data_IF_884738636057
#
_entry.id   IF_884738636057
#
_cell.length_a   1.000
_cell.length_b   1.000
_cell.length_c   1.000
_cell.angle_alpha   90.00
_cell.angle_beta   90.00
_cell.angle_gamma   90.00
#
_symmetry.space_group_name_H-M   'P 1'
#
loop_
_entity.id
_entity.type
_entity.pdbx_description
1 polymer ?
#
# COMPACT_ATOMS: atom_id res chain seq x y z
N UNK A 1 -53.91 -42.28 -19.23
CA UNK A 1 -53.44 -42.32 -17.77
C UNK A 1 -51.88 -43.18 -17.81
N UNK A 2 -50.86 -43.47 -17.11
CA UNK A 2 -49.51 -42.48 -16.56
C UNK A 2 -48.26 -43.04 -16.39
N UNK A 3 -47.27 -42.90 -16.79
CA UNK A 3 -47.27 -41.15 -16.84
C UNK A 3 -45.64 -41.48 -17.43
N UNK A 4 -45.12 -40.38 -18.00
CA UNK A 4 -43.08 -40.16 -18.31
C UNK A 4 -42.40 -39.81 -17.38
N UNK A 5 -41.51 -40.33 -17.11
CA UNK A 5 -40.46 -39.69 -16.56
C UNK A 5 -39.60 -38.80 -17.15
N UNK A 6 -39.53 -37.83 -17.10
CA UNK A 6 -38.56 -36.84 -17.60
C UNK A 6 -37.03 -36.62 -16.55
N UNK A 7 -36.05 -37.18 -16.46
CA UNK A 7 -34.79 -36.88 -15.52
C UNK A 7 -33.84 -35.86 -16.07
N UNK A 8 -34.15 -35.27 -14.93
CA UNK A 8 -33.42 -33.64 -15.26
C UNK A 8 -31.65 -33.69 -15.05
N UNK A 9 -30.97 -34.19 -16.25
CA UNK A 9 -29.29 -34.25 -15.46
C UNK A 9 -28.86 -32.79 -15.09
N UNK A 10 -28.84 -32.34 -13.88
CA UNK A 10 -28.33 -31.25 -13.69
C UNK A 10 -26.59 -31.08 -13.96
N UNK A 11 -25.98 -30.63 -14.76
CA UNK A 11 -24.37 -30.10 -15.14
C UNK A 11 -24.40 -29.18 -14.43
N UNK A 12 -23.85 -29.50 -12.94
CA UNK A 12 -22.63 -28.49 -11.97
C UNK A 12 -21.42 -28.09 -12.92
N UNK A 13 -21.56 -26.87 -13.79
CA UNK A 13 -20.06 -26.49 -13.93
C UNK A 13 -19.16 -25.94 -12.82
N UNK A 14 -18.21 -26.64 -12.71
CA UNK A 14 -17.51 -25.98 -11.62
C UNK A 14 -16.62 -24.96 -12.27
N UNK A 15 -16.62 -23.86 -11.90
CA UNK A 15 -15.71 -22.88 -12.85
C UNK A 15 -14.89 -23.02 -11.66
N UNK A 16 -13.69 -23.48 -12.32
CA UNK A 16 -12.70 -23.28 -11.08
C UNK A 16 -12.57 -21.45 -10.98
N UNK A 17 -12.66 -21.15 -9.48
CA UNK A 17 -11.86 -19.60 -9.06
C UNK A 17 -10.86 -19.92 -8.81
N UNK A 18 -9.54 -19.47 -10.12
CA UNK A 18 -8.47 -19.07 -9.36
C UNK A 18 -8.00 -18.53 -8.50
N UNK A 19 -7.50 -18.45 -7.52
CA UNK A 19 -7.31 -17.75 -6.82
C UNK A 19 -5.33 -17.48 -7.08
N UNK A 20 -5.57 -15.69 -6.46
CA UNK A 20 -4.73 -14.88 -7.29
C UNK A 20 -4.51 -14.23 -5.75
N UNK A 21 -2.95 -13.91 -5.67
CA UNK A 21 -2.92 -12.59 -4.86
C UNK A 21 -2.40 -11.24 -5.44
N UNK A 22 -3.44 -10.20 -5.19
CA UNK A 22 -3.44 -9.03 -6.10
C UNK A 22 -3.77 -7.77 -5.03
N UNK A 23 -2.37 -6.95 -5.33
CA UNK A 23 -2.59 -5.43 -4.65
C UNK A 23 -2.62 -4.31 -5.69
N UNK A 24 -3.02 -3.60 -5.06
CA UNK A 24 -3.27 -2.23 -5.80
C UNK A 24 -2.92 -0.84 -4.23
N UNK A 25 -2.52 0.01 -5.05
CA UNK A 25 -1.89 1.12 -4.27
C UNK A 25 -2.18 2.47 -4.51
N UNK A 26 -2.45 3.44 -4.02
CA UNK A 26 -3.17 4.68 -3.96
C UNK A 26 -2.30 5.55 -3.65
N UNK A 27 -2.20 7.05 -4.00
CA UNK A 27 -1.61 7.76 -2.81
C UNK A 27 -2.45 9.12 -3.04
N UNK A 28 -3.03 9.34 -2.03
CA UNK A 28 -3.99 10.72 -1.48
C UNK A 28 -2.89 12.16 -1.44
N UNK A 29 -2.79 12.83 -1.82
CA UNK A 29 -2.06 14.51 -1.80
C UNK A 29 -2.61 15.61 -1.56
N UNK A 30 -2.53 16.47 -0.40
CA UNK A 30 -3.33 17.62 -0.39
C UNK A 30 -3.47 18.20 -2.24
N UNK A 31 -4.15 19.20 -2.45
CA UNK A 31 -4.43 19.81 -3.59
C UNK A 31 -3.31 20.98 -3.33
N UNK A 32 -3.14 21.48 -2.70
CA UNK A 32 -2.39 22.71 -2.16
C UNK A 32 -2.03 22.02 -0.60
N UNK A 33 -0.91 22.90 -0.60
CA UNK A 33 -0.04 22.72 0.91
C UNK A 33 0.58 24.37 0.81
N UNK A 34 -0.03 24.94 2.38
CA UNK A 34 0.20 26.51 3.05
C UNK A 34 1.87 26.35 3.69
N UNK A 35 2.92 25.90 3.22
CA UNK A 35 4.09 25.38 4.52
C UNK A 35 4.39 24.21 4.48
N UNK A 36 5.72 23.04 4.19
CA UNK A 36 6.06 22.22 4.08
C UNK A 36 5.66 21.61 5.58
N UNK A 37 5.59 21.90 6.29
CA UNK A 37 5.44 21.33 7.94
C UNK A 37 4.03 21.01 8.15
N UNK A 38 3.40 21.60 6.87
CA UNK A 38 2.09 20.58 7.00
C UNK A 38 1.98 19.93 5.81
N UNK A 39 2.69 19.22 4.91
CA UNK A 39 3.02 17.99 4.03
C UNK A 39 2.13 16.80 4.52
N UNK A 40 1.40 16.03 4.36
CA UNK A 40 1.24 14.92 4.78
C UNK A 40 0.50 14.33 3.68
N UNK A 41 0.71 12.99 3.18
CA UNK A 41 0.28 12.01 2.24
C UNK A 41 -0.23 10.64 3.08
N UNK A 42 -1.61 10.44 2.26
CA UNK A 42 -2.05 9.10 2.69
C UNK A 42 -2.62 7.99 1.57
N UNK A 43 -1.40 7.06 1.95
CA UNK A 43 -1.36 5.66 1.30
C UNK A 43 -2.33 4.65 1.31
N UNK A 44 -2.89 4.43 0.65
CA UNK A 44 -4.14 3.46 0.93
C UNK A 44 -3.24 1.65 0.13
N UNK A 45 -3.45 0.98 0.93
CA UNK A 45 -2.77 -0.20 0.59
C UNK A 45 -4.60 -1.12 0.25
N UNK A 46 -4.57 -1.94 -0.67
CA UNK A 46 -5.54 -2.84 -0.63
C UNK A 46 -5.76 -4.10 -1.31
N UNK A 47 -6.29 -4.89 -0.42
CA UNK A 47 -6.03 -6.42 -1.46
C UNK A 47 -7.42 -6.72 -2.52
N UNK A 48 -6.79 -6.28 -3.74
CA UNK A 48 -7.69 -6.69 -4.93
C UNK A 48 -7.93 -8.45 -4.83
N UNK A 49 -7.36 -8.66 -4.96
CA UNK A 49 -7.34 -10.40 -4.87
C UNK A 49 -8.26 -11.41 -4.12
N UNK A 50 -8.39 -12.17 -4.28
CA UNK A 50 -9.45 -13.18 -3.44
C UNK A 50 -8.51 -13.80 -2.24
N UNK A 51 -6.91 -14.17 -2.16
CA UNK A 51 -6.94 -14.32 -0.85
C UNK A 51 -6.49 -13.35 0.02
N UNK A 52 -6.18 -14.02 0.93
CA UNK A 52 -5.82 -13.06 2.35
C UNK A 52 -4.55 -13.03 2.39
N UNK A 53 -4.03 -11.70 2.18
CA UNK A 53 -2.64 -11.43 1.95
C UNK A 53 -1.95 -10.81 3.44
N UNK A 54 -0.69 -11.39 3.81
CA UNK A 54 0.25 -11.17 5.44
C UNK A 54 1.11 -10.62 4.41
N UNK A 55 1.06 -9.00 4.69
CA UNK A 55 2.18 -8.17 4.26
C UNK A 55 3.21 -8.03 5.44
N UNK A 56 4.59 -7.75 5.12
CA UNK A 56 5.82 -7.54 6.08
C UNK A 56 5.69 -5.55 6.45
N UNK A 57 5.73 -5.17 7.77
CA UNK A 57 5.51 -3.84 7.96
C UNK A 57 6.68 -3.27 7.76
N UNK A 58 7.64 -3.53 6.80
CA UNK A 58 9.46 -3.35 6.41
C UNK A 58 8.96 -1.72 6.60
N UNK A 59 10.35 -0.67 6.97
CA UNK A 59 10.51 0.88 7.07
C UNK A 59 10.47 1.30 6.04
N UNK A 60 10.88 1.12 4.73
CA UNK A 60 10.72 1.64 3.41
C UNK A 60 9.55 0.99 2.61
N UNK A 61 8.52 0.16 3.27
CA UNK A 61 7.00 0.01 2.56
C UNK A 61 6.09 1.02 3.17
N UNK A 62 5.30 1.52 2.16
CA UNK A 62 3.64 2.41 2.52
C UNK A 62 3.13 1.81 3.67
N UNK A 63 2.83 0.61 4.15
CA UNK A 63 2.88 -0.09 5.30
C UNK A 63 3.50 0.36 6.81
N UNK A 64 4.42 1.21 6.71
CA UNK A 64 5.33 1.35 8.04
C UNK A 64 5.05 2.76 8.15
N UNK A 65 5.15 3.55 9.45
CA UNK A 65 4.83 4.87 9.39
C UNK A 65 6.54 5.39 9.75
N UNK A 66 7.54 4.68 9.78
CA UNK A 66 9.11 5.11 10.06
C UNK A 66 9.44 6.27 8.94
N UNK A 67 9.73 7.02 9.55
CA UNK A 67 10.42 8.45 8.30
C UNK A 67 11.26 8.08 7.57
N UNK A 68 11.46 6.80 6.87
CA UNK A 68 12.26 6.24 5.67
C UNK A 68 12.22 7.03 4.24
N UNK A 69 13.16 7.20 3.78
CA UNK A 69 12.79 7.48 2.05
C UNK A 69 12.01 6.18 1.21
N UNK A 70 11.08 7.00 0.95
CA UNK A 70 9.91 6.13 0.17
C UNK A 70 9.17 6.53 -0.62
N UNK A 71 9.10 7.44 -0.75
CA UNK A 71 8.48 8.12 -1.80
C UNK A 71 9.52 9.34 -2.85
N UNK A 72 9.00 8.95 -4.11
CA UNK A 72 9.12 9.50 -5.18
C UNK A 72 9.02 11.29 -5.05
N UNK A 73 9.37 11.98 -4.65
CA UNK A 73 9.27 12.98 -4.97
C UNK A 73 9.61 14.25 -5.49
N UNK A 74 9.03 14.62 -6.95
CA UNK A 74 9.87 15.49 -8.11
C UNK A 74 9.13 16.39 -8.72
N UNK A 75 9.74 16.92 -8.97
CA UNK A 75 9.20 18.63 -9.56
C UNK A 75 10.14 19.13 -11.30
N UNK A 76 9.81 19.69 -12.42
CA UNK A 76 10.93 20.55 -12.98
C UNK A 76 11.97 21.06 -12.47
N UNK A 77 12.34 21.15 -11.25
CA UNK A 77 13.74 22.01 -10.98
C UNK A 77 14.24 20.75 -10.04
N UNK A 78 13.87 19.42 -10.13
CA UNK A 78 14.32 18.76 -9.51
C UNK A 78 13.60 17.73 -7.92
N UNK A 79 14.28 17.11 -7.55
CA UNK A 79 13.80 16.61 -6.60
C UNK A 79 14.20 17.29 -5.29
N UNK A 80 13.61 17.21 -4.32
CA UNK A 80 13.73 17.82 -2.78
C UNK A 80 14.86 16.73 -1.86
N UNK A 81 15.77 17.49 -1.17
CA UNK A 81 16.60 16.06 -0.34
C UNK A 81 16.10 15.08 0.54
N UNK A 82 16.26 14.26 0.53
CA UNK A 82 15.78 13.52 1.94
C UNK A 82 16.77 13.53 3.20
N UNK A 83 15.73 13.62 4.27
CA UNK A 83 16.49 14.03 5.68
C UNK A 83 15.87 13.10 6.44
N UNK A 84 15.54 12.86 6.34
CA UNK A 84 14.55 11.42 6.95
C UNK A 84 15.45 10.66 7.68
N UNK A 85 14.86 9.74 8.48
CA UNK A 85 15.80 8.59 8.85
C UNK A 85 16.36 6.91 8.21
N UNK A 86 17.51 7.08 8.22
CA UNK A 86 18.27 5.73 7.93
C UNK A 86 18.13 4.45 8.60
N UNK A 87 17.32 3.23 8.23
CA UNK A 87 16.94 2.05 9.17
C UNK A 87 17.64 0.74 8.80
N UNK A 88 18.48 0.49 9.58
CA UNK A 88 18.68 -1.17 9.45
C UNK A 88 17.69 -1.70 10.08
N UNK A 89 17.41 -2.60 9.12
CA UNK A 89 15.95 -3.96 9.86
C UNK A 89 16.77 -5.33 8.79
N UNK A 90 16.18 -6.02 8.89
CA UNK A 90 16.69 -7.30 9.06
C UNK A 90 15.61 -8.73 8.77
N UNK A 91 14.86 -8.34 7.88
CA UNK A 91 13.23 -9.04 7.39
C UNK A 91 13.38 -10.46 7.46
N UNK A 92 14.74 -11.00 7.42
CA UNK A 92 15.09 -12.30 8.46
C UNK A 92 14.48 -12.73 9.40
N UNK A 93 14.48 -11.55 10.41
CA UNK A 93 14.39 -11.93 11.76
C UNK A 93 12.85 -11.97 12.44
N UNK A 94 12.36 -10.75 11.58
CA UNK A 94 11.02 -10.35 11.31
C UNK A 94 10.00 -11.37 11.45
N UNK A 95 10.50 -12.24 10.15
CA UNK A 95 9.80 -13.16 9.04
C UNK A 95 10.00 -14.27 10.75
N UNK A 96 10.84 -14.76 10.85
CA UNK A 96 11.48 -15.96 11.76
C UNK A 96 10.60 -15.51 13.00
N UNK A 97 10.63 -14.48 13.59
CA UNK A 97 10.27 -13.91 14.95
C UNK A 97 8.58 -14.70 14.80
N UNK A 98 7.73 -14.05 13.97
CA UNK A 98 6.49 -14.37 13.32
C UNK A 98 5.91 -13.04 14.33
N UNK A 99 6.45 -12.53 14.74
CA UNK A 99 5.43 -10.95 15.65
C UNK A 99 4.75 -10.69 15.04
N UNK A 100 2.95 -10.51 15.35
CA UNK A 100 1.69 -10.17 14.71
C UNK A 100 2.43 -8.57 14.26
N UNK A 101 2.84 -7.61 15.34
CA UNK A 101 3.05 -6.45 15.03
C UNK A 101 4.45 -6.54 13.93
N UNK A 102 4.35 -7.16 13.23
CA UNK A 102 5.48 -7.27 11.87
C UNK A 102 4.87 -7.01 10.77
N UNK A 103 3.51 -7.20 10.71
CA UNK A 103 2.72 -7.83 9.69
C UNK A 103 0.99 -6.78 10.15
N UNK A 104 0.71 -6.73 8.55
CA UNK A 104 -0.54 -6.40 8.37
C UNK A 104 -0.97 -7.63 7.66
N UNK A 105 -2.26 -8.05 8.18
CA UNK A 105 -3.03 -8.66 7.74
C UNK A 105 -4.45 -8.37 6.58
N UNK A 106 -4.24 -8.09 5.66
CA UNK A 106 -5.55 -7.76 4.83
C UNK A 106 -6.44 -8.74 3.85
N UNK A 107 -7.59 -9.03 4.40
CA UNK A 107 -8.50 -9.68 3.89
C UNK A 107 -8.92 -9.54 2.34
N UNK A 108 -9.47 -10.48 1.41
CA UNK A 108 -10.01 -10.34 0.22
C UNK A 108 -10.67 -8.67 0.20
N UNK A 109 -10.35 -8.07 -0.80
CA UNK A 109 -11.17 -6.78 -1.06
C UNK A 109 -10.83 -5.75 0.54
N UNK A 110 -10.01 -6.03 1.00
CA UNK A 110 -9.51 -5.16 2.27
C UNK A 110 -8.69 -4.03 1.79
N UNK A 111 -8.79 -2.62 2.70
CA UNK A 111 -8.23 -1.72 2.41
C UNK A 111 -7.23 -1.27 3.86
N UNK A 112 -5.54 -0.92 3.84
CA UNK A 112 -5.44 -0.10 5.04
C UNK A 112 -4.66 1.32 4.43
N UNK A 113 -5.55 2.10 5.06
CA UNK A 113 -4.94 3.45 4.72
C UNK A 113 -4.03 3.88 5.96
N UNK A 114 -2.65 4.81 5.46
CA UNK A 114 -2.11 5.34 6.76
C UNK A 114 -1.14 6.64 6.02
N UNK A 115 -1.43 7.52 6.85
CA UNK A 115 -1.09 8.93 6.76
C UNK A 115 0.73 9.11 6.67
N UNK A 116 1.25 9.27 6.10
CA UNK A 116 2.50 9.58 6.44
C UNK A 116 2.67 11.32 6.35
N UNK A 117 3.48 11.89 7.21
CA UNK A 117 4.00 12.94 7.40
C UNK A 117 5.33 13.33 6.56
N UNK A 118 5.30 14.33 5.63
CA UNK A 118 6.62 14.10 4.91
C UNK A 118 7.56 15.72 5.50
N UNK A 119 6.99 16.72 6.38
CA UNK A 119 7.09 17.30 6.91
C UNK A 119 8.52 16.58 7.54
N UNK A 120 9.81 17.51 7.29
CA UNK A 120 11.16 16.79 8.27
C UNK A 120 11.45 15.93 7.38
N UNK A 121 11.03 14.92 6.82
CA UNK A 121 11.62 13.90 5.54
C UNK A 121 12.27 14.40 4.49
N UNK A 122 11.55 15.60 4.02
CA UNK A 122 12.54 15.46 3.01
C UNK A 122 12.64 17.52 3.13
N UNK A 123 14.11 17.72 2.42
CA UNK A 123 14.24 19.46 1.97
C UNK A 123 13.71 20.37 1.03
N UNK A 124 12.61 20.93 0.85
CA UNK A 124 12.58 21.66 -0.22
C UNK A 124 13.31 22.91 -0.08
N UNK A 125 14.41 23.03 0.26
CA UNK A 125 14.91 24.42 0.36
C UNK A 125 15.44 25.19 -0.59
N UNK A 126 16.50 24.34 -1.65
CA UNK A 126 16.91 24.26 -2.43
C UNK A 126 15.95 24.33 -4.04
N UNK A 127 14.42 23.36 -3.87
CA UNK A 127 13.64 23.39 -4.64
C UNK A 127 12.51 24.55 -5.03
N UNK A 128 12.38 25.00 -3.45
CA UNK A 128 11.27 25.94 -3.71
C UNK A 128 9.41 25.26 -3.39
N UNK A 129 8.92 26.54 -3.53
CA UNK A 129 7.49 26.51 -3.57
C UNK A 129 6.94 25.89 -5.61
N UNK A 130 5.99 25.45 -5.33
CA UNK A 130 5.90 24.51 -7.41
C UNK A 130 5.12 23.60 -6.46
N UNK A 131 4.84 23.05 -8.08
CA UNK A 131 4.31 21.96 -8.05
C UNK A 131 5.37 20.50 -8.55
N UNK A 132 4.51 19.79 -7.24
CA UNK A 132 5.61 17.95 -6.58
C UNK A 132 4.41 17.30 -7.32
N UNK A 133 5.13 15.90 -8.17
CA UNK A 133 4.19 14.76 -8.21
C UNK A 133 5.15 13.97 -6.85
N UNK A 134 4.35 13.31 -6.14
CA UNK A 134 4.88 12.45 -5.14
C UNK A 134 4.07 10.52 -5.61
N UNK A 135 4.86 9.83 -5.60
CA UNK A 135 4.96 8.41 -6.53
C UNK A 135 5.49 7.64 -5.07
#
# INVERSE_FOLDING_TARGET
MRTAFATSLACAVALGVSAAPSISVAIGTPKQVNGVDNLAVTTIVHNTGNETLKLLNHPHSLLSTAETDKFEISSENGSPEFTGMMVKYVPDYAIKRNDPASFTVLEPGQMREITHNLAGMYNFTATGARDYKVR
#
